data_IF_330832241468
#
_entry.id   IF_330832241468
#
_cell.length_a   1.000
_cell.length_b   1.000
_cell.length_c   1.000
_cell.angle_alpha   90.00
_cell.angle_beta   90.00
_cell.angle_gamma   90.00
#
_symmetry.space_group_name_H-M   'P 1'
#
loop_
_entity.id
_entity.type
_entity.pdbx_description
1 polymer ?
#
# COMPACT_ATOMS: atom_id res chain seq x y z
N UNK A 1 -3.29 6.70 -11.16
CA UNK A 1 -2.57 6.61 -10.64
C UNK A 1 -3.00 5.39 -9.19
N UNK A 2 -2.20 4.33 -9.61
CA UNK A 2 -2.08 3.32 -8.34
C UNK A 2 -1.51 3.99 -6.89
N UNK A 3 -2.78 4.61 -6.05
CA UNK A 3 -2.65 5.13 -4.58
C UNK A 3 -2.24 3.99 -3.94
N UNK A 4 -0.97 3.66 -3.24
CA UNK A 4 -0.92 3.03 -2.00
C UNK A 4 -1.86 2.91 -1.06
N UNK A 5 -2.66 3.57 -1.50
CA UNK A 5 -3.96 3.62 -0.83
C UNK A 5 -4.39 2.14 -0.73
N UNK A 6 -4.62 1.28 -1.25
CA UNK A 6 -5.69 0.37 -1.77
C UNK A 6 -4.56 -0.48 -0.63
N UNK A 7 -3.32 -0.76 -0.25
CA UNK A 7 -2.61 -1.43 0.29
C UNK A 7 -2.77 -0.86 1.73
N UNK A 8 -2.88 0.38 1.84
CA UNK A 8 -2.95 0.97 2.81
C UNK A 8 -4.75 1.07 3.13
N UNK A 9 -5.42 0.02 3.62
CA UNK A 9 -6.57 -0.02 4.30
C UNK A 9 -6.78 1.04 5.33
N UNK A 10 -7.23 1.95 4.85
CA UNK A 10 -6.99 3.14 5.45
C UNK A 10 -8.30 4.29 5.56
N UNK A 11 -8.82 3.81 6.16
CA UNK A 11 -10.34 4.46 6.24
C UNK A 11 -9.99 5.93 7.59
N UNK A 12 -8.91 6.30 8.03
CA UNK A 12 -9.19 7.12 9.52
C UNK A 12 -7.69 7.57 9.39
N UNK A 13 -7.30 7.22 7.95
CA UNK A 13 -5.98 8.05 8.38
C UNK A 13 -4.50 9.21 7.48
N UNK A 14 -4.04 10.15 8.43
CA UNK A 14 -3.22 11.17 7.19
C UNK A 14 -2.86 10.30 5.86
N UNK A 15 -3.40 11.24 4.61
CA UNK A 15 -2.73 10.84 3.72
C UNK A 15 -3.58 10.01 2.33
N UNK A 16 -4.77 9.72 3.33
CA UNK A 16 -6.10 9.12 2.19
C UNK A 16 -7.21 10.26 2.17
N UNK A 17 -8.06 10.57 1.73
CA UNK A 17 -9.43 10.84 1.16
C UNK A 17 -10.42 10.40 1.00
N UNK A 18 -11.94 10.38 1.51
CA UNK A 18 -13.05 9.73 1.42
C UNK A 18 -13.70 10.61 0.60
N UNK A 19 -13.29 11.34 0.25
CA UNK A 19 -13.62 12.23 -1.11
C UNK A 19 -13.56 12.05 -2.68
N UNK A 20 -14.34 11.57 -3.25
CA UNK A 20 -14.10 11.41 -4.90
C UNK A 20 -13.38 12.36 -5.71
N UNK A 21 -13.42 13.43 -5.38
CA UNK A 21 -12.92 14.57 -6.20
C UNK A 21 -11.43 14.71 -5.27
N UNK A 22 -11.19 14.14 -4.71
CA UNK A 22 -9.66 14.75 -4.07
C UNK A 22 -8.76 13.45 -4.57
N UNK A 23 -7.53 13.63 -5.15
CA UNK A 23 -6.64 13.37 -5.86
C UNK A 23 -5.90 12.40 -4.67
N UNK A 24 -6.26 12.37 -3.78
CA UNK A 24 -6.06 10.60 -3.04
C UNK A 24 -7.13 10.47 -2.27
N UNK A 25 -8.15 10.26 -3.05
CA UNK A 25 -9.57 9.43 -2.80
C UNK A 25 -9.02 7.99 -2.77
N UNK A 26 -9.25 7.09 -1.82
CA UNK A 26 -9.35 5.75 -1.67
C UNK A 26 -9.98 4.74 -1.79
N UNK A 27 -11.10 4.96 -2.75
CA UNK A 27 -12.01 4.42 -3.29
C UNK A 27 -13.60 4.22 -2.43
N UNK A 28 -14.37 3.29 -2.21
CA UNK A 28 -15.42 3.10 -1.34
C UNK A 28 -15.27 1.75 -0.22
N UNK A 29 -14.21 0.86 -0.89
CA UNK A 29 -14.01 0.11 -0.30
C UNK A 29 -12.56 -0.85 -0.95
N UNK A 30 -11.44 -1.51 0.28
CA UNK A 30 -10.88 -2.12 -0.13
C UNK A 30 -10.55 -2.72 -1.25
N UNK A 31 -9.47 -2.51 -2.22
CA UNK A 31 -9.45 -3.04 -3.45
C UNK A 31 -10.72 -3.38 -4.73
N UNK A 32 -11.27 -2.08 -4.35
CA UNK A 32 -12.35 -1.63 -5.74
C UNK A 32 -11.53 -1.37 -6.76
N UNK A 33 -10.45 -0.67 -7.03
CA UNK A 33 -9.92 -0.09 -8.05
C UNK A 33 -9.36 -1.66 -8.60
N UNK A 34 -9.20 -1.76 -9.82
CA UNK A 34 -9.16 -3.25 -11.09
C UNK A 34 -7.78 -3.53 -10.78
N UNK A 35 -6.63 -2.40 -10.65
CA UNK A 35 -5.58 -2.71 -10.71
C UNK A 35 -5.12 -3.11 -9.79
N UNK A 36 -5.28 -2.80 -8.83
CA UNK A 36 -5.27 -3.11 -7.02
C UNK A 36 -5.61 -4.31 -6.80
N UNK A 37 -6.49 -4.61 -7.13
CA UNK A 37 -7.01 -5.86 -7.11
C UNK A 37 -6.24 -6.83 -7.60
N UNK A 38 -6.18 -6.82 -9.23
CA UNK A 38 -5.75 -7.86 -9.55
C UNK A 38 -3.62 -7.67 -9.24
N UNK A 39 -3.30 -6.75 -8.81
CA UNK A 39 -2.20 -7.40 -8.06
C UNK A 39 -1.91 -7.65 -6.91
N UNK A 40 -3.19 -7.19 -6.11
CA UNK A 40 -3.52 -8.36 -4.86
C UNK A 40 -3.89 -9.97 -4.79
N UNK A 41 -4.50 -10.41 -6.10
CA UNK A 41 -4.16 -11.26 -5.91
C UNK A 41 -3.54 -12.18 -6.62
N UNK A 42 -2.98 -11.43 -7.63
CA UNK A 42 -1.38 -12.03 -7.94
C UNK A 42 -0.65 -12.76 -6.92
N UNK A 43 0.03 -11.60 -5.82
CA UNK A 43 0.46 -11.82 -4.61
C UNK A 43 -0.26 -12.89 -4.05
N UNK A 44 -1.03 -12.89 -3.50
CA UNK A 44 -2.18 -14.44 -2.84
C UNK A 44 -1.59 -15.39 -3.34
N UNK A 45 -1.76 -15.83 -4.61
CA UNK A 45 -1.87 -16.65 -5.08
C UNK A 45 -0.51 -17.50 -5.28
N UNK A 46 0.62 -16.32 -5.40
CA UNK A 46 2.23 -16.82 -5.55
C UNK A 46 2.35 -16.64 -4.31
N UNK A 47 1.69 -16.26 -3.15
CA UNK A 47 2.78 -16.17 -1.92
C UNK A 47 3.57 -16.78 -1.64
N UNK A 48 3.54 -18.36 -1.47
CA UNK A 48 4.96 -18.99 -1.70
C UNK A 48 6.23 -19.28 -2.61
N UNK A 49 6.36 -18.55 -3.65
CA UNK A 49 6.99 -17.92 -4.43
C UNK A 49 7.82 -16.76 -4.59
N UNK A 50 7.06 -15.88 -3.94
CA UNK A 50 7.23 -14.70 -3.49
C UNK A 50 8.22 -14.38 -2.97
N UNK A 51 9.44 -14.16 -2.41
CA UNK A 51 10.30 -13.47 -1.34
C UNK A 51 10.20 -12.45 -1.05
N UNK A 52 9.13 -11.39 -1.92
CA UNK A 52 9.62 -9.87 -1.19
C UNK A 52 8.87 -9.11 -2.48
N UNK A 53 8.13 -8.06 -2.33
CA UNK A 53 7.45 -7.19 -2.74
C UNK A 53 8.41 -5.52 -2.77
N UNK A 54 8.41 -5.19 -3.99
CA UNK A 54 8.95 -3.51 -4.10
C UNK A 54 8.20 -2.92 -5.40
N UNK A 55 7.81 -1.70 -4.54
CA UNK A 55 7.37 -0.76 -5.17
C UNK A 55 8.19 0.64 -5.51
N UNK A 56 8.76 0.98 -6.72
CA UNK A 56 9.13 1.72 -7.17
C UNK A 56 8.49 3.26 -7.67
N UNK A 57 8.44 4.12 -6.72
CA UNK A 57 7.22 5.29 -7.50
C UNK A 57 8.05 6.77 -7.39
N UNK A 58 7.56 7.53 -7.96
CA UNK A 58 7.85 9.03 -8.13
C UNK A 58 7.56 9.52 -7.00
N UNK A 59 7.80 10.75 -6.13
CA UNK A 59 9.21 10.99 -6.14
C UNK A 59 9.99 11.12 -4.79
N UNK A 60 11.36 11.24 -4.64
CA UNK A 60 12.18 11.63 -3.65
C UNK A 60 13.02 10.34 -3.44
N UNK A 61 13.57 10.50 -2.77
CA UNK A 61 15.41 9.71 -2.66
C UNK A 61 15.41 8.95 -1.32
N UNK A 62 14.11 7.99 -1.11
CA UNK A 62 13.35 7.71 0.39
C UNK A 62 12.91 6.51 0.04
N UNK A 63 14.01 5.54 0.76
CA UNK A 63 13.14 4.03 1.28
C UNK A 63 12.43 4.04 2.17
N UNK A 64 11.23 3.48 2.13
CA UNK A 64 10.02 3.40 3.22
C UNK A 64 9.79 1.74 3.45
N UNK A 65 9.69 1.45 4.60
CA UNK A 65 9.11 0.68 4.43
C UNK A 65 7.25 0.56 5.11
N UNK A 66 6.14 -0.66 5.37
CA UNK A 66 5.30 -0.03 5.48
C UNK A 66 5.26 -0.06 7.32
N UNK A 67 4.14 0.91 8.15
CA UNK A 67 3.32 1.30 7.37
C UNK A 67 3.65 3.24 6.99
N UNK A 68 2.11 3.09 6.45
CA UNK A 68 2.38 4.76 5.98
C UNK A 68 2.05 5.50 6.90
N UNK A 69 0.91 4.85 7.81
CA UNK A 69 -0.20 5.23 8.34
C UNK A 69 -0.19 5.78 9.87
N UNK A 70 0.57 4.97 10.51
CA UNK A 70 1.22 4.91 11.74
C UNK A 70 2.59 4.96 12.18
N UNK A 71 3.26 5.22 13.37
CA UNK A 71 4.97 5.08 13.96
C UNK A 71 4.78 3.92 14.28
N UNK A 72 4.02 3.23 14.44
CA UNK A 72 3.99 1.62 14.96
C UNK A 72 4.52 1.20 13.96
N UNK A 73 5.82 -0.06 14.69
CA UNK A 73 6.58 -0.84 13.30
C UNK A 73 5.78 -1.70 13.25
N UNK A 74 5.98 -2.02 11.90
CA UNK A 74 5.89 -4.11 11.70
C UNK A 74 5.62 -5.09 12.40
N UNK A 75 5.34 -6.08 12.71
CA UNK A 75 6.14 -7.33 13.53
C UNK A 75 7.47 -7.90 12.75
N UNK A 76 7.64 -7.55 11.19
CA UNK A 76 9.12 -8.18 10.68
C UNK A 76 9.58 -6.89 10.12
N UNK A 77 9.68 -5.69 10.86
CA UNK A 77 10.26 -4.61 11.05
C UNK A 77 11.77 -4.51 11.13
N UNK A 78 11.92 -5.07 11.99
CA UNK A 78 13.80 -5.67 12.23
C UNK A 78 14.53 -6.47 10.96
N UNK A 79 13.63 -7.25 10.52
CA UNK A 79 13.93 -7.73 9.02
C UNK A 79 14.17 -6.87 7.93
N UNK A 80 13.11 -6.09 7.78
CA UNK A 80 12.94 -4.91 6.73
C UNK A 80 13.98 -4.23 6.38
N UNK A 81 14.79 -3.57 8.03
CA UNK A 81 15.73 -2.35 7.81
C UNK A 81 16.99 -3.12 8.18
N UNK A 82 17.04 -4.21 7.92
CA UNK A 82 18.35 -5.20 7.71
C UNK A 82 18.93 -4.99 6.42
#
# INVERSE_FOLDING_TARGET
MLTDQCFLYVALVPGASSDPCNDAYRGTQPFTEIEVKNVADYLRENRKRIAGYMDIHAYSQLWMIPWGYTEDPTDDHDELVR
#
